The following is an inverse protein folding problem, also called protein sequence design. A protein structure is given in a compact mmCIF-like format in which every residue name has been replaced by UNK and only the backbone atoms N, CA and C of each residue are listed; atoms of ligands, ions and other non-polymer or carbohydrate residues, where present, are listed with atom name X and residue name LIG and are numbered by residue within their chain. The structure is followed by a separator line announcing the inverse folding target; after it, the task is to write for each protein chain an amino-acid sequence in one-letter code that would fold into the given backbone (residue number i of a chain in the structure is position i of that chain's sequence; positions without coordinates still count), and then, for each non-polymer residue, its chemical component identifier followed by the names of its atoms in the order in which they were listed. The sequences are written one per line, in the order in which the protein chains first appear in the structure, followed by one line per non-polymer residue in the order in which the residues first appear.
data_IF_136508248446
#
_entry.id   IF_136508248446
#
_cell.length_a   1.000
_cell.length_b   1.000
_cell.length_c   1.000
_cell.angle_alpha   90.00
_cell.angle_beta   90.00
_cell.angle_gamma   90.00
#
_symmetry.space_group_name_H-M   'P 1'
#
loop_
_entity.id
_entity.type
_entity.pdbx_description
1 polymer ?
#
# COMPACT_ATOMS: atom_id res chain seq x y z
N UNK A 1 -8.68 -1.27 17.44
CA UNK A 1 -8.81 -0.42 16.34
C UNK A 1 -9.79 0.28 15.97
N UNK A 2 -11.13 0.62 16.53
CA UNK A 2 -12.31 1.45 16.33
C UNK A 2 -11.55 3.14 17.04
N UNK A 3 -10.14 2.81 17.93
CA UNK A 3 -9.75 4.13 19.07
C UNK A 3 -9.02 5.17 17.82
N UNK A 4 -8.74 3.98 16.35
CA UNK A 4 -7.22 4.90 15.89
C UNK A 4 -8.20 5.40 14.62
N UNK A 5 -9.23 5.21 14.15
CA UNK A 5 -10.20 5.66 12.96
C UNK A 5 -10.59 7.15 13.62
N UNK A 6 -11.32 6.58 15.12
CA UNK A 6 -12.57 7.67 15.91
C UNK A 6 -10.79 8.73 16.18
N UNK A 7 -9.96 8.66 16.51
CA UNK A 7 -8.63 9.60 16.82
C UNK A 7 -8.36 10.69 15.73
N UNK A 8 -8.23 9.98 14.51
CA UNK A 8 -8.02 10.76 13.57
C UNK A 8 -9.34 11.51 12.53
N UNK A 9 -10.58 10.90 12.62
CA UNK A 9 -11.51 11.43 12.29
C UNK A 9 -12.51 12.58 12.63
N UNK A 10 -11.40 12.46 14.38
CA UNK A 10 -12.31 14.08 14.79
C UNK A 10 -11.42 14.99 14.93
N UNK A 11 -10.12 15.08 14.69
CA UNK A 11 -9.35 16.52 14.62
C UNK A 11 -9.52 17.66 13.61
N UNK A 12 -9.68 18.90 13.61
CA UNK A 12 -9.96 19.57 13.27
C UNK A 12 -8.95 19.93 11.83
N UNK A 13 -9.65 20.38 10.69
CA UNK A 13 -7.91 20.32 9.48
C UNK A 13 -7.25 21.77 10.11
N UNK A 14 -5.97 21.57 10.97
CA UNK A 14 -5.02 22.59 10.87
C UNK A 14 -4.53 22.78 9.18
N UNK A 15 -4.98 23.97 8.49
CA UNK A 15 -3.90 24.66 7.99
C UNK A 15 -2.86 25.06 7.96
N UNK A 16 -1.91 23.99 8.29
CA UNK A 16 -0.54 24.51 8.39
C UNK A 16 0.43 25.46 7.16
N UNK A 17 0.94 26.13 7.52
CA UNK A 17 1.26 27.19 6.54
C UNK A 17 2.46 26.19 5.54
N UNK A 18 2.24 26.37 3.99
CA UNK A 18 2.77 26.20 2.93
C UNK A 18 4.17 25.82 3.93
N UNK A 19 5.28 25.09 3.70
CA UNK A 19 6.79 24.63 3.29
C UNK A 19 7.10 24.90 2.14
N UNK A 20 8.48 25.69 1.99
CA UNK A 20 9.00 25.63 1.00
C UNK A 20 9.42 24.57 0.67
N UNK A 21 9.07 23.88 -0.48
CA UNK A 21 9.37 22.56 -0.83
C UNK A 21 10.80 22.54 -1.50
N UNK A 22 11.58 22.16 -0.81
CA UNK A 22 13.02 21.64 -1.51
C UNK A 22 12.84 20.52 -2.17
N UNK A 23 13.15 20.28 -3.49
CA UNK A 23 13.12 19.51 -4.40
C UNK A 23 12.71 18.22 -3.52
N UNK A 24 11.49 17.30 -4.08
CA UNK A 24 11.60 15.86 -3.04
C UNK A 24 12.55 14.75 -3.16
N UNK A 25 13.19 14.71 -2.23
CA UNK A 25 14.09 13.55 -1.75
C UNK A 25 14.06 12.48 -2.80
N UNK A 26 14.55 11.55 -3.78
CA UNK A 26 14.92 10.56 -4.19
C UNK A 26 14.68 9.46 -3.32
N UNK A 27 13.89 8.39 -3.84
CA UNK A 27 13.35 7.14 -2.69
C UNK A 27 14.70 6.53 -2.68
N UNK A 28 15.77 6.80 -3.67
CA UNK A 28 17.19 5.73 -3.62
C UNK A 28 17.68 6.47 -2.74
N UNK A 29 17.93 7.83 -2.23
CA UNK A 29 18.71 8.69 -1.07
C UNK A 29 18.28 8.40 -0.19
N UNK A 30 16.59 8.40 0.00
CA UNK A 30 16.23 7.92 1.76
C UNK A 30 16.33 6.39 2.11
N UNK A 31 16.33 5.47 1.22
CA UNK A 31 16.67 3.90 1.36
C UNK A 31 18.05 3.37 1.46
N UNK A 32 19.10 4.36 1.30
CA UNK A 32 20.48 4.56 0.96
C UNK A 32 21.27 3.69 2.59
N UNK A 33 20.42 3.39 3.53
CA UNK A 33 20.95 3.01 4.49
C UNK A 33 20.30 1.60 4.63
N UNK A 34 19.32 1.28 3.84
CA UNK A 34 19.15 -0.02 4.30
C UNK A 34 19.23 -0.67 2.80
N UNK A 35 20.15 -0.24 1.35
CA UNK A 35 20.51 -0.27 0.32
C UNK A 35 20.62 -1.78 0.30
N UNK A 36 22.06 -1.79 0.95
CA UNK A 36 23.14 -2.81 1.20
C UNK A 36 22.42 -4.24 1.32
N UNK A 37 21.15 -4.18 2.63
CA UNK A 37 20.57 -4.99 2.72
C UNK A 37 18.76 -5.38 1.97
N UNK A 38 18.56 -4.64 1.35
CA UNK A 38 17.57 -4.91 0.30
C UNK A 38 18.63 -5.44 -0.94
N UNK A 39 19.89 -5.03 -1.68
CA UNK A 39 20.41 -5.72 -2.25
C UNK A 39 20.27 -7.49 -2.12
N UNK A 40 20.65 -7.67 -0.84
CA UNK A 40 21.00 -8.97 -0.34
C UNK A 40 19.91 -9.98 -0.30
N UNK A 41 18.49 -8.89 0.55
CA UNK A 41 17.44 -9.76 -0.01
C UNK A 41 17.10 -9.99 -1.55
N UNK A 42 17.19 -9.26 -2.53
CA UNK A 42 16.59 -9.42 -3.42
C UNK A 42 17.41 -10.39 -4.27
N UNK A 43 18.55 -10.75 -3.98
CA UNK A 43 19.60 -12.56 -3.93
C UNK A 43 18.92 -13.26 -3.49
N UNK A 44 18.52 -13.09 -2.29
CA UNK A 44 17.86 -14.28 -1.50
C UNK A 44 16.66 -14.77 -2.63
N UNK A 45 15.90 -14.00 -2.17
CA UNK A 45 14.68 -13.52 -3.00
C UNK A 45 14.60 -14.52 -3.97
N UNK A 46 15.09 -14.10 -5.32
CA UNK A 46 15.52 -14.30 -6.48
C UNK A 46 16.13 -16.02 -6.68
N UNK A 47 17.12 -16.50 -5.62
CA UNK A 47 17.50 -17.90 -5.50
C UNK A 47 16.53 -18.94 -4.48
N UNK A 48 15.84 -17.98 -3.57
CA UNK A 48 14.66 -19.31 -3.44
C UNK A 48 13.12 -19.58 -4.05
N UNK A 49 13.24 -18.71 -4.86
CA UNK A 49 12.02 -18.70 -5.83
C UNK A 49 12.21 -20.12 -7.46
N UNK A 50 13.75 -19.96 -7.11
CA UNK A 50 14.03 -20.98 -8.21
C UNK A 50 13.77 -22.61 -7.32
N UNK A 51 12.96 -23.27 -8.25
CA UNK A 51 12.79 -24.87 -8.00
C UNK A 51 12.79 -25.66 -9.47
N UNK A 52 12.11 -27.08 -9.36
CA UNK A 52 11.78 -27.67 -10.43
C UNK A 52 11.05 -27.71 -11.01
N UNK A 53 10.44 -26.61 -10.88
CA UNK A 53 9.37 -26.52 -12.06
C UNK A 53 9.51 -24.86 -12.40
N UNK A 54 9.66 -24.95 -13.70
CA UNK A 54 10.09 -23.96 -14.73
C UNK A 54 8.88 -23.34 -15.12
N UNK A 55 7.83 -23.44 -14.79
CA UNK A 55 6.67 -22.48 -15.07
C UNK A 55 6.56 -21.80 -14.02
N UNK A 56 7.16 -22.38 -12.60
CA UNK A 56 6.77 -21.51 -11.76
C UNK A 56 8.01 -20.76 -11.09
N UNK A 57 9.21 -20.47 -11.97
CA UNK A 57 10.07 -20.18 -11.88
C UNK A 57 10.36 -18.67 -12.98
N UNK A 58 9.83 -19.10 -13.69
CA UNK A 58 9.61 -17.71 -14.94
C UNK A 58 8.20 -16.59 -14.50
N UNK A 59 7.18 -17.45 -13.87
CA UNK A 59 6.18 -16.38 -12.97
C UNK A 59 6.67 -15.56 -12.51
N UNK A 60 7.59 -15.83 -11.03
CA UNK A 60 8.03 -15.44 -10.29
C UNK A 60 9.47 -14.38 -10.41
N UNK A 61 10.03 -15.12 -11.64
CA UNK A 61 10.86 -14.24 -12.59
C UNK A 61 10.58 -12.89 -12.94
N UNK A 62 9.06 -13.02 -13.55
CA UNK A 62 8.95 -11.88 -14.04
C UNK A 62 8.15 -10.52 -13.70
N UNK A 63 7.35 -11.33 -12.11
CA UNK A 63 6.82 -10.49 -11.23
C UNK A 63 8.20 -9.73 -10.40
N UNK A 64 9.05 -10.15 -10.21
CA UNK A 64 10.20 -9.92 -9.51
C UNK A 64 11.11 -8.54 -10.44
N UNK A 65 11.14 -9.28 -11.57
CA UNK A 65 11.57 -8.32 -12.19
C UNK A 65 10.69 -7.41 -12.91
N UNK A 66 9.99 -7.44 -12.73
CA UNK A 66 8.80 -6.01 -13.29
C UNK A 66 9.21 -5.05 -12.22
N UNK A 67 9.87 -4.57 -11.68
CA UNK A 67 10.44 -3.39 -10.55
C UNK A 67 9.62 -3.92 -9.44
N UNK A 68 9.79 -2.06 -8.65
CA UNK A 68 8.98 -2.09 -7.23
C UNK A 68 10.08 -1.46 -6.35
N UNK A 69 9.48 -0.62 -5.50
CA UNK A 69 10.03 0.30 -4.17
C UNK A 69 10.38 0.08 -3.56
N UNK A 70 10.28 -1.42 -3.26
CA UNK A 70 10.59 -2.45 -2.01
C UNK A 70 10.22 -1.85 -1.11
N UNK A 71 9.42 -0.83 -0.85
CA UNK A 71 8.96 -0.28 0.82
C UNK A 71 8.66 -0.81 1.67
N UNK A 72 8.09 -2.11 1.55
CA UNK A 72 7.30 -2.74 2.76
C UNK A 72 8.77 -3.85 3.26
N UNK A 73 9.63 -4.52 2.54
CA UNK A 73 10.86 -5.05 3.10
C UNK A 73 11.68 -3.85 4.02
N UNK A 74 11.69 -3.19 3.41
CA UNK A 74 12.04 -1.72 3.62
C UNK A 74 12.56 -1.35 4.65
N UNK A 75 10.72 -1.17 5.31
CA UNK A 75 10.21 -1.10 6.82
C UNK A 75 10.68 -1.91 7.75
N UNK A 76 10.90 -3.28 7.39
CA UNK A 76 11.31 -4.23 8.07
C UNK A 76 12.62 -4.35 8.47
N UNK A 77 13.54 -3.77 7.42
CA UNK A 77 14.87 -3.56 7.96
C UNK A 77 15.08 -2.56 8.47
N UNK A 78 14.21 -1.46 8.13
CA UNK A 78 14.50 -0.07 9.24
C UNK A 78 14.12 -0.31 10.33
N UNK A 79 12.88 -0.96 10.74
CA UNK A 79 12.81 -1.68 12.14
C UNK A 79 13.40 -1.88 13.05
N UNK A 80 14.49 -2.98 12.65
CA UNK A 80 15.24 -3.80 12.72
C UNK A 80 16.21 -2.71 12.82
N UNK A 81 17.04 -1.66 12.19
CA UNK A 81 18.09 -1.22 12.67
C UNK A 81 17.70 -0.01 13.49
N UNK A 82 16.88 0.10 14.26
CA UNK A 82 16.61 1.11 15.01
C UNK A 82 16.80 0.48 16.10
N UNK A 83 16.92 -0.94 16.28
CA UNK A 83 16.70 -1.45 17.87
C UNK A 83 18.41 -2.76 17.70
N UNK A 84 18.53 -2.94 16.89
CA UNK A 84 20.09 -3.77 16.81
C UNK A 84 20.59 -4.52 15.46
N UNK A 85 19.83 -4.42 14.33
CA UNK A 85 20.08 -4.29 13.48
C UNK A 85 19.43 -5.51 12.70
N UNK A 86 20.02 -5.61 11.50
CA UNK A 86 19.50 -7.33 11.08
C UNK A 86 20.77 -8.23 10.74
N UNK A 87 19.75 -9.85 11.18
CA UNK A 87 20.49 -10.78 11.24
C UNK A 87 19.62 -11.91 10.30
N UNK A 88 19.63 -12.33 10.19
CA UNK A 88 19.37 -13.43 9.38
C UNK A 88 17.67 -13.75 9.53
N UNK A 89 17.29 -13.93 11.00
CA UNK A 89 15.90 -13.42 10.94
C UNK A 89 15.00 -12.48 10.80
N UNK A 90 15.72 -11.06 10.40
CA UNK A 90 14.98 -10.12 10.05
C UNK A 90 14.90 -9.84 8.61
N UNK A 91 16.04 -10.88 8.29
CA UNK A 91 16.10 -11.23 6.14
C UNK A 91 15.20 -11.72 6.16
N UNK A 92 14.91 -13.29 6.99
CA UNK A 92 13.81 -14.20 6.04
C UNK A 92 12.26 -13.01 7.05
N UNK A 93 11.92 -12.11 7.70
CA UNK A 93 11.00 -11.89 7.99
C UNK A 93 10.90 -10.66 6.39
N UNK A 94 11.93 -10.21 6.36
CA UNK A 94 11.31 -9.03 5.09
C UNK A 94 11.59 -9.92 4.05
N UNK A 95 11.77 -10.96 3.92
CA UNK A 95 11.26 -12.40 2.31
C UNK A 95 9.81 -12.51 2.96
N UNK A 96 9.46 -12.67 3.96
CA UNK A 96 7.82 -13.18 3.98
C UNK A 96 6.79 -11.91 3.84
N UNK A 97 7.64 -10.73 4.39
CA UNK A 97 6.65 -9.59 3.84
C UNK A 97 6.57 -9.58 2.39
N UNK A 98 7.69 -9.55 1.46
CA UNK A 98 7.52 -9.65 0.06
C UNK A 98 6.70 -10.40 -0.75
N UNK A 99 7.14 -12.24 0.45
CA UNK A 99 6.91 -12.69 -0.64
C UNK A 99 4.34 -12.69 -0.30
N UNK A 100 4.27 -12.63 0.47
CA UNK A 100 2.87 -12.04 0.74
C UNK A 100 2.54 -10.98 -0.08
N UNK A 101 3.00 -9.81 -0.23
CA UNK A 101 2.99 -8.62 -1.22
C UNK A 101 2.67 -9.42 -2.20
N UNK A 102 3.62 -9.91 -3.01
CA UNK A 102 3.31 -9.99 -4.10
C UNK A 102 2.79 -11.39 -4.62
N UNK A 103 2.27 -12.67 -3.86
CA UNK A 103 0.89 -13.15 -3.47
C UNK A 103 -0.57 -12.58 -3.73
N UNK A 104 -0.28 -11.61 -3.24
CA UNK A 104 -1.86 -10.94 -3.02
C UNK A 104 -1.54 -10.25 -4.40
N UNK A 105 -0.36 -9.61 -5.22
CA UNK A 105 -0.63 -9.05 -6.51
C UNK A 105 -1.17 -9.97 -7.51
N UNK A 106 -0.31 -11.23 -7.25
CA UNK A 106 -1.10 -12.18 -8.44
C UNK A 106 -2.53 -12.77 -7.90
N UNK A 107 -2.80 -12.68 -7.33
CA UNK A 107 -4.31 -13.15 -6.97
C UNK A 107 -5.28 -11.62 -7.55
N UNK A 108 -5.42 -10.63 -7.14
CA UNK A 108 -5.14 -8.93 -7.53
C UNK A 108 -5.50 -9.11 -9.19
N UNK A 109 -4.23 -9.53 -10.33
CA UNK A 109 -4.32 -9.53 -11.35
C UNK A 109 -5.59 -10.78 -12.11
N UNK A 110 -6.06 -11.38 -10.93
CA UNK A 110 -7.10 -12.15 -11.64
C UNK A 110 -8.02 -11.68 -11.21
N UNK A 111 -8.87 -11.05 -10.09
CA UNK A 111 -10.04 -10.61 -9.41
C UNK A 111 -10.12 -9.28 -10.00
N UNK A 112 -9.31 -8.94 -10.59
CA UNK A 112 -9.41 -7.27 -11.13
C UNK A 112 -9.47 -7.66 -12.92
N UNK A 113 -9.17 -8.55 -13.64
CA UNK A 113 -8.82 -9.04 -14.67
C UNK A 113 -7.49 -7.86 -15.43
N UNK A 114 -6.24 -7.71 -14.79
CA UNK A 114 -6.19 -6.96 -15.11
C UNK A 114 -5.02 -7.56 -16.66
N UNK A 115 -4.67 -6.38 -17.32
CA UNK A 115 -4.41 -6.54 -18.62
C UNK A 115 -2.69 -6.54 -18.63
N UNK A 116 -2.28 -5.18 -17.10
CA UNK A 116 -0.82 -5.48 -17.41
C UNK A 116 -0.16 -4.88 -15.68
N UNK A 117 0.88 -4.90 -15.48
CA UNK A 117 1.19 -4.84 -14.18
C UNK A 117 2.51 -4.06 -13.93
N UNK A 118 2.73 -2.75 -13.72
CA UNK A 118 4.25 -1.95 -13.73
C UNK A 118 4.39 -2.04 -15.00
N UNK A 119 3.56 -1.96 -16.40
CA UNK A 119 3.92 -1.64 -17.49
C UNK A 119 4.37 -2.76 -17.91
N UNK A 120 4.04 -4.21 -17.93
CA UNK A 120 4.55 -5.49 -18.02
C UNK A 120 3.13 -6.16 -18.13
N UNK A 121 2.68 -7.16 -19.08
CA UNK A 121 1.68 -7.53 -18.87
C UNK A 121 1.49 -8.40 -17.92
N UNK A 122 0.50 -8.89 -17.42
CA UNK A 122 0.10 -9.42 -15.90
C UNK A 122 0.07 -11.10 -16.05
N UNK A 123 0.25 -11.40 -15.33
CA UNK A 123 0.70 -12.83 -15.31
C UNK A 123 -0.57 -13.40 -15.59
N UNK A 124 -1.87 -13.37 -14.78
CA UNK A 124 -2.51 -14.01 -15.63
C UNK A 124 -3.49 -14.08 -17.06
N UNK A 125 -2.02 -12.84 -17.88
CA UNK A 125 -2.03 -12.71 -19.22
C UNK A 125 -1.21 -13.77 -19.89
N UNK A 126 -0.06 -13.41 -19.08
CA UNK A 126 0.89 -14.35 -19.78
C UNK A 126 0.46 -15.81 -19.91
N UNK A 127 0.04 -16.40 -18.85
CA UNK A 127 0.16 -18.57 -18.50
C UNK A 127 -1.19 -18.49 -17.78
N UNK A 128 -2.39 -18.08 -17.74
CA UNK A 128 -3.73 -18.33 -17.23
C UNK A 128 -3.78 -17.45 -15.97
N UNK A 129 -4.95 -18.28 -15.94
CA UNK A 129 -5.95 -17.53 -14.19
C UNK A 129 -5.06 -18.66 -13.25
N UNK A 130 -5.14 -20.27 -13.87
CA UNK A 130 -4.78 -21.17 -12.61
C UNK A 130 -3.71 -20.71 -12.77
N UNK A 131 -2.87 -20.28 -13.60
CA UNK A 131 -1.27 -20.32 -13.23
C UNK A 131 -1.07 -19.13 -11.95
N UNK A 132 -1.57 -18.05 -12.43
CA UNK A 132 -1.28 -16.89 -11.79
C UNK A 132 -1.76 -17.84 -10.05
N UNK A 133 -3.13 -17.71 -9.91
CA UNK A 133 -3.64 -18.14 -8.59
C UNK A 133 -2.69 -19.21 -7.56
N UNK A 134 -2.42 -20.43 -8.38
CA UNK A 134 -1.45 -21.16 -8.01
C UNK A 134 -0.16 -20.69 -7.53
N UNK A 135 0.41 -19.94 -8.27
CA UNK A 135 2.17 -19.07 -8.28
C UNK A 135 2.05 -18.49 -6.67
N UNK A 136 0.56 -17.45 -6.78
CA UNK A 136 0.19 -16.63 -5.61
C UNK A 136 0.11 -17.44 -4.23
N UNK A 137 -0.48 -18.81 -4.02
CA UNK A 137 -0.89 -20.20 -3.53
C UNK A 137 0.83 -20.20 -2.55
N UNK A 138 1.63 -20.65 -3.69
CA UNK A 138 2.92 -21.14 -3.45
C UNK A 138 3.56 -20.28 -3.02
N UNK A 139 3.56 -19.01 -3.23
CA UNK A 139 3.95 -17.62 -2.83
C UNK A 139 3.74 -17.31 -0.97
N UNK A 140 2.09 -17.66 -0.76
CA UNK A 140 1.52 -17.60 0.57
C UNK A 140 1.86 -18.78 1.52
N UNK A 141 2.39 -19.78 0.87
CA UNK A 141 2.43 -21.08 1.67
C UNK A 141 3.87 -21.16 2.27
N UNK A 142 5.00 -20.64 1.17
CA UNK A 142 6.30 -20.39 1.15
C UNK A 142 6.42 -19.05 2.34
N UNK A 143 5.81 -18.10 2.21
CA UNK A 143 5.88 -17.59 3.43
C UNK A 143 5.48 -18.00 4.98
N UNK A 144 4.63 -18.75 4.86
CA UNK A 144 4.07 -19.31 5.75
C UNK A 144 5.49 -20.21 6.20
N UNK A 145 5.45 -21.16 5.39
CA UNK A 145 6.98 -21.88 5.79
C UNK A 145 8.09 -21.61 6.91
N UNK A 146 8.57 -20.19 6.35
CA UNK A 146 9.43 -19.69 6.45
C UNK A 146 8.98 -18.75 8.16
N UNK A 147 8.09 -18.36 8.19
CA UNK A 147 7.50 -17.92 9.42
C UNK A 147 7.64 -18.90 10.55
N UNK A 148 7.12 -20.10 10.21
CA UNK A 148 7.80 -20.98 11.25
C UNK A 148 8.87 -21.57 11.70
N UNK A 149 10.16 -21.26 10.58
CA UNK A 149 11.35 -20.93 11.24
C UNK A 149 11.64 -19.78 11.86
N UNK A 150 11.56 -18.87 11.82
CA UNK A 150 11.75 -17.76 12.52
C UNK A 150 11.48 -18.08 14.67
N UNK A 151 10.61 -19.14 14.60
CA UNK A 151 10.70 -19.72 16.33
C UNK A 151 10.02 -18.26 16.94
N UNK A 152 9.44 -17.16 16.33
CA UNK A 152 8.77 -16.14 17.20
C UNK A 152 7.51 -16.46 17.32
N UNK A 153 6.32 -16.58 18.38
CA UNK A 153 5.02 -16.80 18.14
C UNK A 153 4.31 -15.47 18.05
N UNK A 154 4.96 -14.47 18.66
CA UNK A 154 4.34 -12.95 18.53
C UNK A 154 4.39 -12.33 16.78
N UNK A 155 5.76 -13.11 16.68
CA UNK A 155 5.93 -12.54 15.01
C UNK A 155 4.73 -13.16 14.28
N UNK A 156 4.37 -14.77 14.19
CA UNK A 156 3.39 -15.03 13.83
C UNK A 156 2.20 -14.83 14.01
N UNK A 157 1.99 -14.93 15.09
CA UNK A 157 0.37 -14.41 15.35
C UNK A 157 0.44 -12.84 14.45
N UNK A 158 0.84 -12.18 14.61
CA UNK A 158 1.02 -10.56 14.08
C UNK A 158 1.23 -10.97 12.01
N UNK A 159 1.59 -11.80 11.68
CA UNK A 159 1.54 -11.92 10.05
C UNK A 159 0.66 -12.70 9.96
N UNK A 160 -0.16 -13.48 10.63
CA UNK A 160 -1.31 -14.49 10.32
C UNK A 160 -2.67 -13.55 10.57
N UNK A 161 -3.04 -12.62 11.81
CA UNK A 161 -4.09 -11.71 11.66
C UNK A 161 -3.40 -10.78 10.47
N UNK A 162 -2.71 -10.35 9.91
CA UNK A 162 -2.56 -9.02 9.25
C UNK A 162 -2.99 -9.68 7.61
N UNK A 163 -2.44 -11.17 7.60
CA UNK A 163 -2.97 -12.05 6.31
C UNK A 163 -4.32 -12.20 6.10
N UNK A 164 -5.17 -12.25 7.16
CA UNK A 164 -6.43 -12.71 7.74
C UNK A 164 -7.19 -10.85 7.35
N UNK A 165 -6.71 -10.10 7.65
CA UNK A 165 -7.05 -8.59 7.43
C UNK A 165 -7.14 -8.86 5.88
N UNK A 166 -6.31 -8.54 5.34
CA UNK A 166 -5.88 -8.38 3.77
C UNK A 166 -6.63 -8.99 2.93
N UNK A 167 -7.18 -9.93 3.30
CA UNK A 167 -7.92 -11.21 2.60
C UNK A 167 -9.64 -10.08 3.04
N UNK A 168 -9.71 -10.09 4.33
CA UNK A 168 -11.00 -9.11 4.56
C UNK A 168 -11.06 -8.08 3.96
N UNK A 169 -10.27 -7.15 3.85
CA UNK A 169 -10.17 -6.01 3.07
C UNK A 169 -10.53 -6.20 1.41
N UNK A 170 -9.81 -7.15 0.94
CA UNK A 170 -10.01 -7.49 -0.52
C UNK A 170 -11.80 -8.10 -0.84
N UNK A 171 -12.26 -8.96 0.00
CA UNK A 171 -13.58 -9.23 -0.24
C UNK A 171 -14.72 -8.10 0.42
N UNK A 172 -14.55 -7.31 1.21
CA UNK A 172 -14.64 -6.01 1.83
C UNK A 172 -15.21 -4.84 0.68
N UNK A 173 -13.64 -4.90 -0.25
CA UNK A 173 -14.01 -4.00 -1.50
C UNK A 173 -14.74 -4.87 -2.82
N UNK A 174 -14.68 -6.06 -2.42
CA UNK A 174 -15.49 -6.75 -3.73
C UNK A 174 -17.18 -6.43 -3.58
N UNK A 175 -17.35 -6.77 -1.98
CA UNK A 175 -19.04 -6.67 -1.76
C UNK A 175 -19.65 -5.11 -1.77
N UNK A 176 -18.57 -4.41 -1.32
CA UNK A 176 -19.48 -2.63 -1.47
C UNK A 176 -19.74 -2.33 -3.13
N UNK A 177 -20.27 -1.40 -3.15
CA UNK A 177 -21.02 -1.41 -4.19
C UNK A 177 -21.03 0.64 -4.60
N UNK A 178 -20.80 1.22 -5.60
CA UNK A 178 -20.72 2.80 -5.69
C UNK A 178 -22.15 3.59 -4.74
N UNK A 179 -23.12 2.94 -4.48
CA UNK A 179 -24.42 3.31 -4.11
C UNK A 179 -23.90 3.52 -2.56
N UNK A 180 -23.44 3.08 -2.00
CA UNK A 180 -23.12 3.30 -0.08
C UNK A 180 -21.97 3.48 0.13
N UNK A 181 -21.25 4.39 -0.27
CA UNK A 181 -19.67 4.01 0.23
C UNK A 181 -19.69 5.80 0.72
N UNK A 182 -19.45 5.78 2.36
CA UNK A 182 -18.41 6.75 2.67
C UNK A 182 -16.93 6.77 3.25
N UNK A 183 -16.79 8.03 3.67
CA UNK A 183 -14.94 7.27 3.85
C UNK A 183 -14.51 7.11 4.75
N UNK A 184 -15.96 6.23 5.97
CA UNK A 184 -15.36 5.26 6.84
C UNK A 184 -15.49 3.79 6.76
N UNK A 185 -16.21 3.55 5.52
CA UNK A 185 -15.83 2.32 4.76
C UNK A 185 -14.72 2.25 4.39
N UNK A 186 -14.32 3.01 3.16
CA UNK A 186 -13.25 3.75 2.48
C UNK A 186 -12.18 3.16 3.38
N UNK A 187 -11.93 3.81 4.45
CA UNK A 187 -11.09 3.67 5.35
C UNK A 187 -10.58 1.97 5.81
N UNK A 188 -12.07 1.54 6.66
CA UNK A 188 -12.13 0.44 6.34
C UNK A 188 -11.10 -0.47 5.52
N UNK A 189 -11.49 -0.49 4.18
CA UNK A 189 -10.86 -1.28 2.83
C UNK A 189 -9.88 -1.04 3.18
N UNK A 190 -8.73 0.05 3.10
CA UNK A 190 -7.73 0.49 2.65
C UNK A 190 -6.94 0.04 4.18
N UNK A 191 -7.29 0.38 4.93
CA UNK A 191 -6.32 0.23 6.43
C UNK A 191 -6.41 -1.57 5.68
N UNK A 192 -7.47 -2.34 5.61
CA UNK A 192 -7.15 -3.72 6.11
C UNK A 192 -6.41 -4.50 4.92
N UNK A 193 -6.91 -3.91 3.49
CA UNK A 193 -6.12 -4.31 2.67
C UNK A 193 -4.89 -4.15 2.37
N UNK A 194 -4.28 -3.20 2.97
CA UNK A 194 -3.26 -2.15 2.22
C UNK A 194 -2.05 -2.09 3.51
N UNK A 195 -2.80 -0.64 4.25
CA UNK A 195 -2.00 -0.39 5.59
C UNK A 195 -1.54 -0.93 6.57
N UNK A 196 -2.30 -2.12 7.08
CA UNK A 196 -1.64 -2.98 7.87
C UNK A 196 -0.88 -4.35 7.62
N UNK A 197 -0.31 -4.21 6.58
CA UNK A 197 1.35 -5.12 5.93
C UNK A 197 1.88 -4.06 6.08
N UNK A 198 1.87 -2.71 6.11
CA UNK A 198 3.10 -1.17 6.01
C UNK A 198 2.83 -1.39 7.83
N UNK A 199 1.98 -1.63 8.21
CA UNK A 199 2.23 -1.53 9.80
C UNK A 199 2.71 -2.79 10.57
N UNK A 200 2.68 -4.06 10.14
CA UNK A 200 3.36 -5.58 10.14
C UNK A 200 4.55 -5.64 9.74
N UNK A 201 5.07 -4.69 8.79
CA UNK A 201 6.19 -4.64 8.03
C UNK A 201 7.30 -4.00 9.23
N UNK A 202 7.29 -3.18 9.75
CA UNK A 202 8.42 -2.38 10.41
C UNK A 202 8.13 -2.80 11.78
N UNK A 203 6.96 -3.02 12.01
CA UNK A 203 6.45 -3.67 13.61
C UNK A 203 7.38 -4.67 13.79
N UNK A 204 7.10 -6.08 12.65
CA UNK A 204 8.43 -7.37 12.71
C UNK A 204 9.86 -6.69 12.81
N UNK A 205 10.27 -5.94 12.37
CA UNK A 205 11.71 -5.43 12.46
C UNK A 205 12.15 -5.42 13.77
N UNK A 206 11.61 -4.21 14.20
CA UNK A 206 11.85 -4.15 15.71
C UNK A 206 11.46 -5.00 16.40
N UNK A 207 10.56 -5.71 16.29
CA UNK A 207 10.47 -7.00 17.42
C UNK A 207 11.62 -7.91 17.26
N UNK A 208 11.74 -8.52 15.95
CA UNK A 208 12.92 -9.30 15.87
C UNK A 208 14.37 -8.92 16.57
N UNK A 209 14.23 -7.45 16.34
CA UNK A 209 15.95 -6.83 16.93
C UNK A 209 15.63 -6.04 18.04
N UNK A 210 14.73 -6.85 19.33
CA UNK A 210 14.49 -7.09 20.70
C UNK A 210 14.04 -5.48 21.19
N UNK A 211 13.08 -5.15 20.35
CA UNK A 211 12.50 -3.77 20.59
C UNK A 211 11.03 -4.54 21.35
N UNK A 212 10.42 -3.53 22.20
CA UNK A 212 9.29 -4.16 23.45
C UNK A 212 8.33 -2.62 23.45
N UNK A 213 7.31 -3.00 23.96
CA UNK A 213 6.52 -2.44 24.58
C UNK A 213 6.13 -0.76 23.82
N UNK A 214 6.07 0.61 24.35
CA UNK A 214 6.03 1.57 23.50
C UNK A 214 6.31 1.57 22.02
N UNK A 215 7.64 1.59 21.84
CA UNK A 215 8.46 2.10 21.05
C UNK A 215 8.09 0.76 19.20
N UNK A 216 7.53 -0.01 19.99
CA UNK A 216 6.99 -1.52 18.90
C UNK A 216 5.60 -0.59 18.63
N UNK A 217 4.60 -0.38 19.62
CA UNK A 217 2.96 0.13 19.06
C UNK A 217 3.41 1.54 18.50
N UNK A 218 4.20 2.46 18.65
CA UNK A 218 4.51 3.72 17.97
C UNK A 218 4.91 3.53 16.23
N UNK A 219 6.13 2.05 16.21
CA UNK A 219 6.60 2.25 14.72
C UNK A 219 5.16 1.24 14.16
N UNK A 220 4.69 0.55 14.57
CA UNK A 220 2.73 -0.03 14.72
C UNK A 220 2.19 1.26 13.94
N UNK A 221 1.96 2.04 14.65
CA UNK A 221 1.19 3.45 13.86
C UNK A 221 1.62 4.29 13.29
N UNK A 222 3.08 4.34 13.27
CA UNK A 222 4.08 4.77 11.73
C UNK A 222 3.50 4.21 10.99
N UNK A 223 3.54 2.90 10.70
CA UNK A 223 3.49 1.85 9.37
C UNK A 223 1.93 2.11 9.13
N UNK A 224 1.01 1.92 9.79
CA UNK A 224 -0.31 1.91 9.88
C UNK A 224 -0.63 3.52 9.09
N UNK A 225 -0.37 4.66 9.60
CA UNK A 225 -0.34 6.04 9.03
C UNK A 225 0.11 6.38 7.71
N UNK A 226 1.74 5.82 7.33
CA UNK A 226 2.02 5.88 6.30
C UNK A 226 1.23 4.46 5.21
N UNK A 227 0.74 3.40 5.57
CA UNK A 227 0.06 2.92 4.60
C UNK A 227 -1.25 3.12 3.92
N UNK A 228 -1.70 4.08 4.93
CA UNK A 228 -3.20 4.95 4.64
C UNK A 228 -2.82 5.88 3.77
N UNK A 229 -1.64 6.83 3.89
CA UNK A 229 -1.38 7.78 3.46
C UNK A 229 -1.12 7.36 1.83
N UNK A 230 -0.40 6.27 1.47
CA UNK A 230 0.24 5.67 0.16
C UNK A 230 -0.84 4.78 -0.73
N UNK A 231 -1.96 4.67 0.09
CA UNK A 231 -3.10 4.17 -1.16
C UNK A 231 -3.95 5.74 -1.07
N UNK A 232 -4.41 6.25 -0.38
CA UNK A 232 -5.00 7.77 -0.88
C UNK A 232 -4.31 8.68 -1.48
N UNK A 233 -2.65 8.50 -2.12
CA UNK A 233 -2.13 9.01 -2.77
C UNK A 233 -2.26 7.90 -4.37
N UNK A 234 -2.19 6.63 -3.89
CA UNK A 234 -2.23 6.28 -5.18
C UNK A 234 -3.70 6.10 -5.97
N UNK A 235 -4.96 6.00 -5.11
CA UNK A 235 -6.14 6.09 -5.69
C UNK A 235 -6.16 7.83 -6.07
N UNK A 236 -5.82 8.65 -6.08
CA UNK A 236 -5.33 10.42 -5.93
C UNK A 236 -4.94 10.37 -7.39
N UNK A 237 -3.72 9.20 -7.54
CA UNK A 237 -2.71 9.40 -8.74
C UNK A 237 -3.80 8.86 -9.82
N UNK A 238 -4.96 8.07 -9.82
CA UNK A 238 -5.34 7.32 -10.73
C UNK A 238 -6.52 8.55 -11.36
N UNK A 239 -6.72 9.45 -10.80
CA UNK A 239 -7.28 10.55 -11.48
C UNK A 239 -6.68 11.75 -11.87
N UNK A 240 -5.10 12.02 -11.77
CA UNK A 240 -4.36 12.59 -11.89
C UNK A 240 -4.27 12.30 -13.79
N UNK A 241 -3.26 13.16 -14.07
CA UNK A 241 -2.95 13.33 -16.11
C UNK A 241 -2.16 12.49 -16.31
N UNK A 242 -2.87 11.71 -17.43
CA UNK A 242 -2.27 10.67 -18.76
C UNK A 242 -0.83 11.06 -18.50
N UNK A 243 -0.30 11.81 -18.88
CA UNK A 243 1.16 12.41 -19.01
C UNK A 243 2.30 12.20 -18.03
N UNK A 244 1.38 12.30 -16.55
CA UNK A 244 2.35 12.59 -15.60
C UNK A 244 2.44 10.97 -15.06
N UNK A 245 1.36 9.78 -15.54
CA UNK A 245 1.36 8.68 -14.38
C UNK A 245 1.64 7.71 -14.94
N UNK A 246 1.42 7.84 -16.46
CA UNK A 246 2.23 6.99 -17.55
C UNK A 246 0.97 5.64 -17.93
N UNK A 247 -0.40 5.82 -16.98
CA UNK A 247 -1.44 4.78 -17.05
C UNK A 247 -2.59 5.16 -17.55
N UNK A 248 -3.18 4.84 -17.99
CA UNK A 248 -5.01 5.41 -18.32
C UNK A 248 -5.40 6.02 -17.40
N UNK A 249 -5.70 6.61 -17.16
CA UNK A 249 -6.72 7.66 -16.02
C UNK A 249 -7.82 6.92 -15.94
N UNK A 250 -8.17 6.81 -14.68
CA UNK A 250 -9.53 6.58 -14.21
C UNK A 250 -9.97 4.71 -14.64
N UNK A 251 -8.86 4.04 -13.70
CA UNK A 251 -8.59 2.67 -13.90
C UNK A 251 -9.66 1.79 -12.67
N UNK A 252 -9.25 2.89 -11.80
CA UNK A 252 -10.62 2.53 -10.20
C UNK A 252 -11.82 2.91 -10.73
N UNK A 253 -12.41 3.64 -11.30
CA UNK A 253 -13.59 3.34 -12.24
C UNK A 253 -14.21 2.67 -12.46
N UNK A 254 -12.92 2.24 -13.63
CA UNK A 254 -13.52 1.21 -14.60
C UNK A 254 -13.65 -0.11 -13.73
N UNK A 255 -12.56 -0.54 -12.65
CA UNK A 255 -12.92 -1.14 -12.06
C UNK A 255 -13.64 -1.36 -10.64
N UNK A 256 -14.99 -0.41 -11.02
CA UNK A 256 -15.50 -0.19 -9.83
C UNK A 256 -15.31 -0.04 -8.84
N UNK A 257 -13.78 0.55 -8.44
CA UNK A 257 -13.11 0.67 -7.10
C UNK A 257 -13.62 2.40 -6.40
N UNK A 258 -14.12 1.95 -5.31
CA UNK A 258 -14.34 2.90 -4.25
C UNK A 258 -13.16 3.74 -3.78
N UNK A 259 -12.55 4.80 -4.03
CA UNK A 259 -11.84 5.88 -4.03
C UNK A 259 -12.15 7.03 -3.13
N UNK A 260 -11.06 7.84 -2.05
CA UNK A 260 -11.17 8.59 -1.63
C UNK A 260 -12.28 9.91 -2.31
N UNK A 261 -11.28 10.16 -3.16
CA UNK A 261 -11.75 11.05 -4.13
C UNK A 261 -13.38 10.89 -4.69
N UNK A 262 -13.56 9.95 -5.32
CA UNK A 262 -15.20 9.37 -5.66
C UNK A 262 -15.91 9.47 -4.38
N UNK A 263 -15.74 9.20 -3.24
CA UNK A 263 -16.47 9.18 -1.79
C UNK A 263 -16.69 10.50 -1.43
N UNK A 264 -16.05 11.43 -1.30
CA UNK A 264 -16.02 13.10 -0.97
C UNK A 264 -17.06 13.42 -2.44
N UNK A 265 -16.58 13.28 -4.13
CA UNK A 265 -17.50 13.61 -4.61
C UNK A 265 -18.95 13.09 -4.37
N UNK A 266 -19.72 11.79 -4.46
CA UNK A 266 -20.37 11.18 -3.72
C UNK A 266 -21.39 12.23 -2.53
N UNK A 267 -20.76 12.74 -1.97
CA UNK A 267 -21.34 13.22 -0.34
C UNK A 267 -21.80 14.70 -0.78
N UNK A 268 -20.51 15.33 -1.77
CA UNK A 268 -20.40 16.49 -1.86
C UNK A 268 -21.05 17.63 -3.00
N UNK A 269 -21.99 16.48 -4.18
CA UNK A 269 -22.55 17.28 -4.81
C UNK A 269 -23.83 17.70 -5.12
N UNK A 270 -24.15 18.57 -5.87
CA UNK A 270 -25.30 19.29 -5.89
C UNK A 270 -26.57 17.92 -6.32
N UNK A 271 -27.69 18.52 -6.53
CA UNK A 271 -28.90 17.32 -7.08
C UNK A 271 -28.71 16.93 -8.08
N UNK A 272 -28.36 17.84 -9.50
CA UNK A 272 -28.38 17.76 -10.14
C UNK A 272 -27.33 17.07 -11.18
N UNK A 273 -25.72 17.25 -10.17
CA UNK A 273 -24.74 16.21 -10.76
C UNK A 273 -25.02 15.03 -9.98
N UNK A 274 -25.14 14.73 -9.05
CA UNK A 274 -25.91 13.81 -8.02
C UNK A 274 -26.71 12.96 -9.14
N UNK A 275 -27.76 13.25 -9.72
CA UNK A 275 -28.44 12.33 -10.58
C UNK A 275 -27.29 11.84 -11.79
N UNK A 276 -27.09 12.75 -12.64
CA UNK A 276 -25.88 12.27 -13.82
C UNK A 276 -24.87 11.61 -13.12
N UNK A 277 -24.18 11.37 -12.03
CA UNK A 277 -23.32 10.81 -11.34
C UNK A 277 -23.47 9.25 -11.42
N UNK A 278 -24.91 9.00 -10.83
CA UNK A 278 -25.19 7.71 -10.34
C UNK A 278 -25.68 6.93 -11.71
N UNK A 279 -26.49 7.76 -12.50
CA UNK A 279 -26.57 7.46 -13.70
C UNK A 279 -25.08 7.10 -14.80
N UNK A 280 -24.21 7.38 -14.55
CA UNK A 280 -23.04 6.98 -14.84
C UNK A 280 -22.61 5.99 -14.18
N UNK A 281 -22.10 5.86 -12.84
CA UNK A 281 -21.79 4.78 -11.76
C UNK A 281 -22.89 3.38 -11.61
N UNK A 282 -23.89 3.77 -12.58
CA UNK A 282 -25.26 2.42 -12.47
C UNK A 282 -24.94 1.69 -14.15
N UNK A 283 -23.90 1.98 -14.57
CA UNK A 283 -23.97 1.22 -15.99
C UNK A 283 -23.06 0.30 -15.79
N UNK A 284 -23.18 -0.95 -16.80
CA UNK A 284 -22.17 -2.18 -16.53
C UNK A 284 -20.67 -1.29 -16.66
N UNK A 285 -20.67 -0.76 -17.97
CA UNK A 285 -19.48 -0.36 -17.98
C UNK A 285 -19.05 1.28 -18.54
N UNK A 286 -17.98 1.56 -17.83
CA UNK A 286 -18.16 3.66 -17.70
C UNK A 286 -17.13 3.51 -19.10
N UNK A 287 -17.60 4.13 -19.94
CA UNK A 287 -17.05 4.91 -21.45
C UNK A 287 -15.44 6.07 -20.54
N UNK A 288 -14.67 6.07 -21.53
CA UNK A 288 -13.81 7.11 -21.24
C UNK A 288 -14.72 8.55 -21.24
N UNK A 289 -15.69 8.94 -22.15
CA UNK A 289 -16.41 10.45 -21.92
C UNK A 289 -16.47 10.41 -20.87
N UNK A 290 -17.24 9.22 -20.05
CA UNK A 290 -18.16 9.22 -18.91
C UNK A 290 -17.04 9.43 -17.93
N UNK A 291 -15.73 9.09 -17.67
CA UNK A 291 -14.52 8.61 -17.12
C UNK A 291 -14.29 10.48 -16.90
N UNK A 292 -13.93 10.86 -18.12
CA UNK A 292 -13.59 12.67 -18.35
C UNK A 292 -14.73 13.80 -17.27
N UNK A 293 -15.54 13.13 -17.35
CA UNK A 293 -16.66 13.71 -16.67
C UNK A 293 -17.07 13.54 -15.69
N UNK A 294 -16.94 12.56 -14.47
CA UNK A 294 -16.56 12.13 -13.42
C UNK A 294 -15.23 13.13 -12.83
N UNK A 295 -14.25 12.38 -13.49
CA UNK A 295 -13.04 13.28 -13.57
C UNK A 295 -12.92 14.94 -13.10
N UNK A 296 -13.52 15.42 -14.42
CA UNK A 296 -14.20 16.86 -14.52
C UNK A 296 -14.75 16.99 -13.07
N UNK A 297 -16.07 16.50 -12.62
CA UNK A 297 -16.63 16.94 -11.42
C UNK A 297 -15.99 16.71 -10.14
N UNK A 298 -15.19 15.85 -10.27
CA UNK A 298 -14.35 15.53 -9.03
C UNK A 298 -13.27 16.96 -9.10
N UNK A 299 -12.54 17.33 -9.91
CA UNK A 299 -11.86 18.74 -10.23
C UNK A 299 -12.72 20.04 -9.61
N UNK A 300 -13.98 20.35 -9.86
CA UNK A 300 -15.02 20.89 -9.68
C UNK A 300 -15.25 20.92 -8.16
N UNK A 301 -15.19 19.91 -7.41
CA UNK A 301 -16.18 20.03 -6.11
C UNK A 301 -14.85 19.47 -5.07
N UNK A 302 -13.34 19.66 -5.91
CA UNK A 302 -12.28 19.77 -4.66
C UNK A 302 -11.84 18.37 -4.52
N UNK A 303 -12.39 17.54 -4.65
CA UNK A 303 -12.12 15.80 -4.43
C UNK A 303 -11.08 15.30 -4.45
N UNK A 304 -9.85 15.39 -5.33
CA UNK A 304 -8.67 15.12 -5.40
C UNK A 304 -7.49 15.66 -4.33
N UNK A 305 -8.30 17.22 -4.61
CA UNK A 305 -7.28 17.79 -3.60
C UNK A 305 -7.40 17.92 -1.70
N UNK A 306 -9.17 17.85 -1.62
CA UNK A 306 -9.09 16.57 -0.73
C UNK A 306 -8.79 15.54 0.47
N UNK A 307 -8.56 14.40 -0.81
CA UNK A 307 -8.18 13.47 -0.85
C UNK A 307 -6.28 13.45 -0.86
N UNK A 308 -5.55 14.12 -0.84
CA UNK A 308 -4.03 14.68 -0.70
C UNK A 308 -4.21 15.40 0.67
N UNK A 309 -5.02 16.16 0.65
CA UNK A 309 -5.10 16.89 1.81
C UNK A 309 -5.03 15.66 3.62
N UNK A 310 -5.64 14.84 2.80
CA UNK A 310 -5.87 13.71 3.96
C UNK A 310 -4.62 12.91 4.12
N UNK A 311 -4.16 12.67 2.49
CA UNK A 311 -2.48 11.86 2.94
C UNK A 311 -1.55 12.89 3.52
N UNK A 312 -1.74 13.83 3.20
CA UNK A 312 -0.79 14.77 4.27
C UNK A 312 -0.83 14.95 5.36
N UNK A 313 -1.84 14.90 6.03
CA UNK A 313 -2.64 14.22 7.27
C UNK A 313 -1.67 12.93 8.05
N UNK A 314 -1.99 11.93 7.64
CA UNK A 314 -1.79 10.54 8.11
C UNK A 314 -0.13 10.37 7.75
N UNK A 315 0.50 11.31 6.61
CA UNK A 315 1.82 11.86 6.66
C UNK A 315 2.37 12.37 8.09
N UNK A 316 1.69 13.52 8.46
CA UNK A 316 2.19 14.41 9.45
C UNK A 316 2.11 13.21 10.83
N UNK A 317 1.08 12.39 10.66
CA UNK A 317 0.81 11.69 12.07
C UNK A 317 1.82 10.26 11.88
N UNK A 318 2.16 9.87 11.17
CA UNK A 318 3.19 9.05 10.83
C UNK A 318 4.76 9.49 11.35
N UNK A 319 5.02 10.79 11.20
CA UNK A 319 6.40 11.46 11.33
C UNK A 319 6.34 11.76 13.12
N UNK A 320 5.30 12.52 13.59
CA UNK A 320 4.54 12.26 14.96
C UNK A 320 5.03 11.30 15.55
N UNK A 321 4.70 10.05 15.24
CA UNK A 321 4.62 8.67 15.60
C UNK A 321 6.03 8.25 16.33
N UNK A 322 6.87 8.91 15.42
CA UNK A 322 8.19 8.61 15.80
C UNK A 322 9.07 9.91 16.41
N UNK A 323 8.62 10.84 16.29
CA UNK A 323 9.11 12.22 16.97
C UNK A 323 10.21 12.13 18.46
N UNK A 324 9.56 11.00 19.21
CA UNK A 324 10.12 11.04 20.54
C UNK A 324 11.34 9.96 19.95
N UNK A 325 11.95 9.19 18.71
CA UNK A 325 12.98 8.30 19.10
C UNK A 325 14.22 9.03 18.78
N UNK A 326 15.43 9.07 19.27
CA UNK A 326 16.43 9.41 18.96
C UNK A 326 16.92 9.97 17.37
N UNK A 327 17.78 11.29 17.53
CA UNK A 327 17.41 11.83 16.37
C UNK A 327 19.03 10.72 15.43
N UNK A 328 18.45 10.16 14.12
CA UNK A 328 19.52 9.44 13.75
C UNK A 328 19.03 9.16 12.20
N UNK A 329 20.35 8.94 11.18
CA UNK A 329 20.02 8.94 10.04
C UNK A 329 18.57 7.71 9.78
N UNK A 330 18.44 6.76 10.32
CA UNK A 330 17.22 5.92 10.48
C UNK A 330 15.82 6.35 10.51
N UNK A 331 15.58 7.67 11.65
CA UNK A 331 14.31 8.35 11.91
C UNK A 331 14.36 9.19 10.79
N UNK A 332 15.37 9.80 10.51
CA UNK A 332 15.08 10.76 9.39
C UNK A 332 14.83 9.92 7.88
N UNK A 333 15.59 8.68 7.81
CA UNK A 333 15.09 7.99 6.89
C UNK A 333 13.00 7.89 7.04
N UNK A 334 12.65 7.71 7.56
CA UNK A 334 11.05 6.78 7.89
C UNK A 334 10.47 8.50 8.02
N UNK A 335 11.18 9.77 8.40
CA UNK A 335 10.48 11.02 8.06
C UNK A 335 10.37 11.16 6.88
N UNK A 336 11.20 10.93 6.23
CA UNK A 336 11.53 11.42 4.35
C UNK A 336 10.63 9.99 3.48
N UNK A 337 10.49 9.37 4.13
CA UNK A 337 9.65 8.19 3.68
C UNK A 337 8.25 8.81 3.77
N UNK A 338 7.27 9.51 4.63
CA UNK A 338 6.10 10.07 4.97
C UNK A 338 5.98 11.48 3.58
N UNK A 339 7.06 12.34 3.61
CA UNK A 339 7.21 12.49 2.70
C UNK A 339 7.17 12.51 1.43
N UNK A 340 8.13 11.39 1.07
CA UNK A 340 7.71 10.99 -0.44
C UNK A 340 6.54 10.51 -1.17
N UNK A 341 5.95 9.68 -0.26
CA UNK A 341 4.66 9.65 -0.28
C UNK A 341 3.49 10.14 -0.72
N UNK A 342 4.06 11.61 0.06
CA UNK A 342 2.81 12.75 -0.29
C UNK A 342 3.55 13.74 -1.42
N UNK A 343 4.70 13.61 -1.85
CA UNK A 343 5.31 14.34 -3.06
C UNK A 343 5.30 14.05 -4.09
N UNK A 344 4.86 12.04 -4.55
CA UNK A 344 4.38 11.84 -5.70
C UNK A 344 3.50 12.28 -6.35
N UNK A 345 3.47 12.96 -7.92
CA UNK A 345 2.90 13.87 -8.11
C UNK A 345 1.40 13.60 -8.70
N UNK A 346 0.26 14.35 -8.02
CA UNK A 346 -0.68 14.00 -8.36
C UNK A 346 -1.10 15.61 -8.60
#
# INVERSE_FOLDING_TARGET
MLDFVSVVMNQPIKTGANPKTAPPVSLEKILKVVSSDIKRLESQIFRDVQTNIPLLNNVAEHILNSGGKRLRPALVLLGAKMFGGVDERVMKAAQVIEYLHTATLLHDDVVDGAETRRAKQAACRLWGNEVSVLSGDYLLAMAFYRLTKLRNPEVLELMSDTTTRMARGELLQLTRSFKSVNEEEYLEIIINKTACLFATAIKTGALLAGASGKSVNLLYDYGMAIGVSFQIVDDALDYSDEVKTGKPVGGDLQERKITLPLSHLLEKVNVSDKKRLHSILSQTEIEKPQIDEVIGLMQCYGSITYAINHAKQYAAEAQHSIENFPETNLRQSLADIADYIVSRQV
#
